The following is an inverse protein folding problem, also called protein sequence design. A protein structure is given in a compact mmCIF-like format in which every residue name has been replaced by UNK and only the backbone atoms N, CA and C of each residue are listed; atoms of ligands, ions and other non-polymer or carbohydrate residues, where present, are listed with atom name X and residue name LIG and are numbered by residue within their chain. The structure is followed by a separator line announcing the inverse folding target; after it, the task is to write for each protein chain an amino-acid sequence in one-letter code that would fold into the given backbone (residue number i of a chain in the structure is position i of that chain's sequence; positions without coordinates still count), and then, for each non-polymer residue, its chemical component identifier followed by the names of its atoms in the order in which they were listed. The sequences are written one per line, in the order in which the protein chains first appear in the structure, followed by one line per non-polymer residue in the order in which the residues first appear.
data_IF_810240856116
#
_entry.id   IF_810240856116
#
_cell.length_a   1.000
_cell.length_b   1.000
_cell.length_c   1.000
_cell.angle_alpha   90.00
_cell.angle_beta   90.00
_cell.angle_gamma   90.00
#
_symmetry.space_group_name_H-M   'P 1'
#
loop_
_entity.id
_entity.type
_entity.pdbx_description
1 polymer ?
#
# COMPACT_ATOMS: atom_id res chain seq x y z
N UNK A 1 -9.35 -1.30 20.64
CA UNK A 1 -9.51 -2.93 21.21
C UNK A 1 -8.60 -4.07 20.73
N UNK A 2 -9.24 -4.17 19.48
CA UNK A 2 -8.81 -5.55 18.54
C UNK A 2 -7.25 -5.66 17.83
N UNK A 3 -7.11 -4.28 17.84
CA UNK A 3 -5.65 -3.90 17.15
C UNK A 3 -4.88 -4.08 18.27
N UNK A 4 -5.02 -3.22 18.97
CA UNK A 4 -4.08 -3.20 20.46
C UNK A 4 -3.38 -4.71 21.10
N UNK A 5 -4.63 -5.65 20.65
CA UNK A 5 -4.21 -6.93 21.47
C UNK A 5 -3.80 -7.53 20.55
N UNK A 6 -3.57 -7.36 19.45
CA UNK A 6 -3.01 -8.33 18.31
C UNK A 6 -1.37 -7.92 18.11
N UNK A 7 -1.05 -6.46 18.60
CA UNK A 7 0.19 -5.65 18.54
C UNK A 7 0.90 -6.36 19.86
N UNK A 8 0.06 -6.29 20.92
CA UNK A 8 0.46 -6.97 22.02
C UNK A 8 1.22 -8.12 21.97
N UNK A 9 0.60 -9.25 21.78
CA UNK A 9 0.58 -10.86 21.57
C UNK A 9 1.58 -10.58 20.33
N UNK A 10 1.85 -9.98 19.28
CA UNK A 10 2.63 -10.13 18.48
C UNK A 10 2.34 -10.91 17.37
N UNK A 11 0.87 -11.76 16.98
CA UNK A 11 0.21 -12.19 16.46
C UNK A 11 -0.81 -11.84 15.55
N UNK A 12 -1.04 -12.49 14.13
CA UNK A 12 -1.86 -12.14 13.52
C UNK A 12 -2.27 -10.62 12.86
N UNK A 13 -1.22 -10.02 12.73
CA UNK A 13 -1.32 -8.76 11.80
C UNK A 13 -1.97 -8.67 10.68
N UNK A 14 -3.20 -7.75 10.58
CA UNK A 14 -4.01 -7.48 9.52
C UNK A 14 -3.27 -6.21 8.47
N UNK A 15 -3.79 -6.70 7.39
CA UNK A 15 -3.47 -5.62 6.51
C UNK A 15 -3.50 -4.01 6.85
N UNK A 16 -4.90 -3.52 6.78
CA UNK A 16 -4.71 -2.29 8.05
C UNK A 16 -4.12 -2.48 9.33
N UNK A 17 -3.73 -2.92 10.10
CA UNK A 17 -2.63 -2.72 11.05
C UNK A 17 -1.39 -2.48 10.69
N UNK A 18 -1.01 -3.27 9.53
CA UNK A 18 0.85 -3.19 8.62
C UNK A 18 0.87 -1.92 8.15
N UNK A 19 -0.72 -1.13 7.33
CA UNK A 19 -0.42 -0.35 7.13
C UNK A 19 -0.24 1.31 8.40
N UNK A 20 -1.08 1.10 9.20
CA UNK A 20 -1.08 1.97 10.83
C UNK A 20 0.58 1.79 10.93
N UNK A 21 1.27 0.33 11.02
CA UNK A 21 2.54 0.38 11.90
C UNK A 21 3.32 1.29 10.25
N UNK A 22 3.38 0.51 9.19
CA UNK A 22 4.11 1.30 8.55
C UNK A 22 4.15 3.26 8.19
N UNK A 23 3.31 3.73 8.25
CA UNK A 23 2.74 5.03 8.41
C UNK A 23 3.28 5.94 9.83
N UNK A 24 2.75 5.20 11.23
CA UNK A 24 3.29 5.09 12.39
C UNK A 24 4.86 5.68 12.30
N UNK A 25 5.30 4.41 11.96
CA UNK A 25 6.82 4.60 12.44
C UNK A 25 7.72 5.21 11.14
N UNK A 26 6.98 5.49 10.03
CA UNK A 26 7.83 5.97 9.24
C UNK A 26 7.74 7.95 9.69
N UNK A 27 6.37 8.24 10.44
CA UNK A 27 6.68 9.59 10.75
C UNK A 27 7.22 9.89 12.63
N UNK A 28 7.44 8.67 13.42
CA UNK A 28 8.15 8.74 14.14
C UNK A 28 9.79 8.70 13.45
N UNK A 29 10.21 8.23 12.52
CA UNK A 29 11.45 8.63 12.13
C UNK A 29 11.62 9.96 11.54
N UNK A 30 10.56 11.01 11.49
CA UNK A 30 10.66 12.40 10.68
C UNK A 30 9.90 12.48 9.35
N UNK A 31 9.59 11.61 8.66
CA UNK A 31 8.82 11.01 7.66
C UNK A 31 7.73 11.83 7.39
N UNK A 32 6.74 12.93 6.76
CA UNK A 32 5.61 12.88 6.58
C UNK A 32 4.70 12.41 6.12
N UNK A 33 3.78 11.53 5.83
CA UNK A 33 2.81 11.01 5.12
C UNK A 33 1.79 11.61 5.01
N UNK A 34 1.13 11.63 3.63
CA UNK A 34 -0.13 12.16 2.90
C UNK A 34 -0.74 11.07 2.38
N UNK A 35 -1.75 10.59 2.73
CA UNK A 35 -3.46 10.24 1.86
C UNK A 35 -4.36 10.46 1.29
N UNK A 36 -4.45 11.24 0.46
CA UNK A 36 -5.67 11.69 -0.33
C UNK A 36 -6.43 10.46 -1.28
N UNK A 37 -7.69 10.62 -1.25
CA UNK A 37 -8.48 9.49 -1.80
C UNK A 37 -9.87 9.56 -1.49
N UNK A 38 -10.76 9.00 -2.31
CA UNK A 38 -12.43 8.85 -1.83
C UNK A 38 -12.29 8.14 -0.60
N UNK A 39 -13.24 8.73 0.27
CA UNK A 39 -13.46 8.09 1.71
C UNK A 39 -11.99 7.73 2.70
N UNK A 40 -10.81 7.86 2.12
CA UNK A 40 -9.64 7.28 2.42
C UNK A 40 -9.72 7.82 4.31
N UNK A 41 -10.22 8.53 4.83
CA UNK A 41 -9.83 8.52 6.22
C UNK A 41 -10.79 7.08 7.07
N UNK A 42 -11.86 6.50 6.26
CA UNK A 42 -11.97 4.83 6.75
C UNK A 42 -11.95 3.89 5.96
N UNK A 43 -11.28 4.54 4.88
CA UNK A 43 -11.05 3.29 4.13
C UNK A 43 -12.41 2.84 2.84
N UNK A 44 -12.11 2.77 1.72
CA UNK A 44 -13.29 2.49 0.77
C UNK A 44 -14.11 0.99 1.78
N UNK A 45 -13.69 0.22 2.11
CA UNK A 45 -13.84 -0.73 2.59
C UNK A 45 -13.74 -1.11 3.99
N UNK A 46 -14.20 -0.01 4.78
CA UNK A 46 -14.05 0.06 6.07
C UNK A 46 -12.78 -0.50 6.72
N UNK A 47 -11.74 -0.13 6.53
CA UNK A 47 -10.57 -1.00 6.27
C UNK A 47 -9.73 -0.51 8.27
N UNK A 48 -9.63 1.23 7.53
CA UNK A 48 -8.56 2.14 7.59
C UNK A 48 -9.16 2.48 9.16
N UNK A 49 -9.85 3.39 9.39
CA UNK A 49 -10.11 3.92 10.59
C UNK A 49 -9.30 5.00 10.92
N UNK A 50 -8.69 6.04 10.12
CA UNK A 50 -7.76 6.94 10.58
C UNK A 50 -7.86 8.00 11.47
N UNK A 51 -9.45 8.37 11.07
CA UNK A 51 -10.05 9.16 11.74
C UNK A 51 -11.19 8.85 12.80
N UNK A 52 -11.24 9.23 14.07
CA UNK A 52 -12.32 9.28 14.41
C UNK A 52 -13.21 10.68 15.57
N UNK A 53 -14.25 10.77 15.22
CA UNK A 53 -15.02 11.68 15.18
C UNK A 53 -15.72 11.48 16.89
N UNK A 54 -15.60 12.86 17.50
CA UNK A 54 -16.54 12.86 18.49
C UNK A 54 -18.42 12.67 18.28
N UNK A 55 -18.76 12.35 18.97
CA UNK A 55 -20.13 11.95 18.43
C UNK A 55 -21.03 13.29 19.21
N UNK A 56 -20.46 13.87 19.91
CA UNK A 56 -21.11 15.22 20.73
C UNK A 56 -20.55 17.05 19.75
N UNK A 57 -19.58 16.29 19.59
CA UNK A 57 -18.88 17.88 19.26
C UNK A 57 -18.61 17.54 17.77
N UNK A 58 -18.31 16.72 17.32
CA UNK A 58 -18.07 16.37 15.62
C UNK A 58 -16.58 16.48 15.38
N UNK A 59 -15.82 16.84 16.60
CA UNK A 59 -14.21 17.23 16.54
C UNK A 59 -13.85 15.82 16.33
N UNK A 60 -12.42 15.61 15.17
CA UNK A 60 -11.66 14.34 14.61
C UNK A 60 -10.76 14.63 15.49
N UNK A 61 -9.85 13.22 15.61
CA UNK A 61 -8.78 12.71 16.79
C UNK A 61 -8.22 11.85 15.18
N UNK A 62 -6.99 12.23 14.72
CA UNK A 62 -6.43 11.32 14.84
C UNK A 62 -5.21 10.94 14.98
N UNK A 63 -5.13 9.05 15.57
CA UNK A 63 -4.65 8.50 16.34
C UNK A 63 -2.75 8.48 16.03
N UNK A 64 -2.41 8.27 14.68
CA UNK A 64 -1.53 8.27 14.22
C UNK A 64 -0.68 9.81 14.59
N UNK A 65 -1.65 10.66 15.19
CA UNK A 65 -0.43 12.08 15.05
C UNK A 65 -0.40 12.46 16.64
N UNK A 66 -0.80 11.18 16.92
CA UNK A 66 -0.29 10.99 18.67
C UNK A 66 0.20 9.90 19.11
N UNK A 67 0.72 9.77 18.38
CA UNK A 67 2.02 8.58 19.02
C UNK A 67 3.70 8.88 19.74
N UNK A 68 3.80 10.12 19.55
CA UNK A 68 5.14 10.61 20.20
C UNK A 68 5.29 12.57 20.04
N UNK A 69 5.51 12.81 20.50
CA UNK A 69 5.55 14.38 20.88
C UNK A 69 6.32 15.09 19.57
N UNK A 70 7.21 14.26 18.95
CA UNK A 70 8.12 15.57 18.05
C UNK A 70 8.14 14.50 16.66
N UNK A 71 6.65 13.91 16.71
CA UNK A 71 7.11 12.93 15.09
C UNK A 71 6.60 13.69 14.24
N UNK A 72 6.49 13.03 12.77
CA UNK A 72 6.26 13.86 11.78
C UNK A 72 4.38 14.08 11.63
N UNK A 73 3.92 14.42 10.70
CA UNK A 73 2.70 14.69 10.70
C UNK A 73 1.92 13.47 9.87
N UNK A 74 0.89 13.21 10.00
CA UNK A 74 -0.71 12.35 9.00
C UNK A 74 -1.28 13.14 8.54
N UNK A 75 -1.12 13.72 6.99
CA UNK A 75 -1.98 13.96 6.52
C UNK A 75 -3.25 12.64 6.23
N UNK A 76 -4.46 12.93 6.45
CA UNK A 76 -5.62 12.17 5.55
C UNK A 76 -6.04 12.84 5.23
N UNK A 77 -7.05 12.60 3.93
CA UNK A 77 -7.83 13.66 3.49
C UNK A 77 -8.84 13.10 2.50
N UNK A 78 -10.30 13.00 2.63
CA UNK A 78 -11.23 12.36 1.86
C UNK A 78 -11.02 13.61 0.95
N UNK A 79 -11.05 12.76 -0.85
CA UNK A 79 -10.83 13.73 -1.73
C UNK A 79 -12.50 14.14 -2.73
N UNK A 80 -12.38 14.70 -3.10
CA UNK A 80 -13.51 15.45 -4.17
C UNK A 80 -13.51 13.64 -5.29
N UNK A 81 -14.58 14.25 -6.12
CA UNK A 81 -14.84 12.88 -6.74
C UNK A 81 -14.33 12.96 -8.40
N UNK A 82 -12.86 13.45 -8.28
CA UNK A 82 -12.33 13.64 -9.48
C UNK A 82 -10.90 12.81 -9.36
N UNK A 83 -10.56 11.84 -9.95
CA UNK A 83 -9.36 11.60 -10.24
C UNK A 83 -8.42 11.82 -10.94
N UNK A 84 -8.74 12.87 -11.94
CA UNK A 84 -7.71 13.83 -12.61
C UNK A 84 -6.95 14.40 -11.76
N UNK A 85 -8.09 15.06 -11.29
CA UNK A 85 -7.74 16.54 -10.31
C UNK A 85 -6.84 15.96 -9.06
N UNK A 86 -7.11 15.12 -8.70
CA UNK A 86 -6.68 14.87 -7.19
C UNK A 86 -5.39 13.94 -7.49
N UNK A 87 -5.19 12.29 -9.00
CA UNK A 87 -4.04 12.50 -8.54
C UNK A 87 -2.98 13.48 -9.18
N UNK A 88 -3.34 14.65 -10.07
CA UNK A 88 -2.49 15.05 -10.84
C UNK A 88 -2.11 16.75 -9.70
N UNK A 89 -2.96 16.62 -8.60
CA UNK A 89 -2.47 17.44 -6.90
C UNK A 89 -1.38 16.69 -6.41
N UNK A 90 -1.55 15.39 -6.00
CA UNK A 90 -0.55 14.90 -5.42
C UNK A 90 0.77 14.15 -5.87
N UNK A 91 0.56 13.80 -7.68
CA UNK A 91 1.27 13.99 -8.06
C UNK A 91 2.46 15.31 -8.07
N UNK A 92 1.84 16.33 -7.86
CA UNK A 92 2.35 18.07 -7.97
C UNK A 92 2.63 18.03 -6.81
N UNK A 93 2.59 17.84 -5.13
CA UNK A 93 2.78 17.48 -3.91
C UNK A 93 3.83 16.65 -3.59
N UNK A 94 4.26 15.46 -4.79
CA UNK A 94 5.47 14.24 -4.17
C UNK A 94 6.25 14.96 -5.16
N UNK A 95 6.48 16.39 -6.10
CA UNK A 95 7.54 16.58 -6.51
C UNK A 95 7.86 18.13 -5.70
N UNK A 96 7.15 18.48 -4.87
CA UNK A 96 7.32 19.70 -4.26
C UNK A 96 7.77 19.27 -2.63
N UNK A 97 7.34 17.88 -2.42
CA UNK A 97 7.88 17.67 -0.58
C UNK A 97 7.95 15.76 -1.17
N UNK A 98 9.71 15.76 -1.73
CA UNK A 98 9.96 14.48 -1.98
C UNK A 98 10.53 13.74 -0.72
N UNK A 99 10.30 14.42 0.31
CA UNK A 99 10.89 13.61 1.68
C UNK A 99 9.64 13.63 2.28
N UNK A 100 8.31 13.35 2.10
CA UNK A 100 7.15 12.98 2.32
C UNK A 100 6.91 11.69 1.68
N UNK A 101 6.13 10.74 2.38
CA UNK A 101 5.44 9.99 1.64
C UNK A 101 4.10 10.36 1.11
N UNK A 102 3.92 10.48 -0.09
CA UNK A 102 2.83 10.88 -0.85
C UNK A 102 1.59 9.81 -1.13
N UNK A 103 0.60 9.73 -0.96
CA UNK A 103 -0.46 8.09 -1.74
C UNK A 103 -1.86 9.07 -2.41
N UNK A 104 -1.72 8.30 -3.38
CA UNK A 104 -3.50 8.29 -4.02
C UNK A 104 -4.13 6.99 -3.74
N UNK A 105 -5.38 7.02 -3.19
CA UNK A 105 -5.95 5.81 -3.22
C UNK A 105 -6.82 6.08 -3.98
N UNK A 106 -7.42 5.07 -4.71
CA UNK A 106 -8.03 5.29 -5.76
C UNK A 106 -9.44 4.59 -5.15
N UNK A 107 -10.60 5.14 -5.09
CA UNK A 107 -11.74 4.20 -4.29
C UNK A 107 -11.56 2.83 -5.17
N UNK A 108 -11.40 2.19 -6.31
CA UNK A 108 -11.43 1.31 -6.88
C UNK A 108 -10.35 1.52 -7.87
N UNK A 109 -9.58 0.66 -8.31
CA UNK A 109 -8.30 0.76 -9.01
C UNK A 109 -8.82 1.20 -10.58
N UNK A 110 -10.15 0.25 -10.82
CA UNK A 110 -10.59 0.72 -12.62
C UNK A 110 -11.13 1.88 -12.74
N UNK A 111 -10.94 3.11 -11.16
CA UNK A 111 -11.40 4.63 -11.65
C UNK A 111 -10.47 4.94 -11.96
N UNK A 112 -9.01 4.73 -11.87
CA UNK A 112 -7.83 5.36 -12.22
C UNK A 112 -7.79 5.49 -13.81
N UNK A 113 -8.61 4.64 -14.50
CA UNK A 113 -8.58 5.49 -15.87
C UNK A 113 -9.24 6.62 -16.27
N UNK A 114 -9.86 7.39 -15.48
CA UNK A 114 -10.18 8.96 -15.18
C UNK A 114 -9.05 9.97 -15.11
N UNK A 115 -7.84 9.33 -14.54
CA UNK A 115 -6.57 10.16 -14.62
C UNK A 115 -5.92 9.65 -15.57
N UNK A 116 -6.16 8.77 -16.72
CA UNK A 116 -5.16 8.12 -17.66
C UNK A 116 -3.77 9.07 -18.30
N UNK A 117 -4.63 10.20 -18.57
CA UNK A 117 -3.47 11.60 -18.92
C UNK A 117 -2.09 11.75 -17.49
N UNK A 118 -2.78 11.85 -16.63
CA UNK A 118 -1.71 12.14 -15.79
C UNK A 118 -0.97 11.31 -15.69
N UNK A 119 -1.02 9.95 -15.61
CA UNK A 119 -0.69 8.53 -15.35
C UNK A 119 0.92 8.76 -16.51
N UNK A 120 0.12 8.64 -17.76
CA UNK A 120 0.83 8.61 -19.19
C UNK A 120 1.88 9.56 -19.29
N UNK A 121 0.84 11.07 -19.62
CA UNK A 121 2.07 12.39 -19.50
C UNK A 121 2.82 12.64 -18.51
N UNK A 122 2.82 12.36 -16.98
CA UNK A 122 3.28 13.22 -15.81
C UNK A 122 3.95 11.76 -15.47
N UNK A 123 2.97 10.74 -14.46
CA UNK A 123 3.98 9.99 -13.69
C UNK A 123 4.81 8.77 -14.19
N UNK A 124 4.28 8.49 -15.26
CA UNK A 124 5.47 7.49 -16.48
C UNK A 124 6.29 7.92 -16.72
N UNK A 125 6.56 9.45 -16.86
CA UNK A 125 7.05 9.76 -17.93
C UNK A 125 7.97 11.19 -17.82
N UNK A 126 7.50 11.90 -16.22
CA UNK A 126 8.25 13.07 -15.92
C UNK A 126 9.44 12.69 -15.44
N UNK A 127 9.91 11.82 -15.25
CA UNK A 127 11.33 12.09 -15.22
C UNK A 127 12.33 11.62 -16.15
N UNK A 128 11.94 11.30 -17.98
CA UNK A 128 12.29 11.84 -19.03
C UNK A 128 12.28 12.92 -19.18
N UNK A 129 10.82 13.64 -19.36
CA UNK A 129 10.73 14.46 -19.93
C UNK A 129 11.55 15.94 -19.15
N UNK A 130 11.50 16.31 -17.89
CA UNK A 130 11.83 16.84 -17.48
C UNK A 130 13.03 17.01 -15.65
N UNK A 131 12.94 15.53 -15.88
CA UNK A 131 14.34 15.37 -15.01
C UNK A 131 13.96 14.99 -13.29
N UNK A 132 12.55 15.52 -13.06
CA UNK A 132 11.87 15.06 -11.72
C UNK A 132 11.43 13.51 -11.65
N UNK A 133 11.59 13.36 -10.32
CA UNK A 133 11.51 12.36 -9.77
C UNK A 133 10.70 11.92 -8.71
N UNK A 134 9.77 11.34 -8.84
CA UNK A 134 8.31 11.34 -7.85
C UNK A 134 8.45 10.31 -7.12
N UNK A 135 8.11 10.27 -6.02
CA UNK A 135 8.14 9.79 -4.79
C UNK A 135 6.26 9.15 -5.04
N UNK A 136 5.56 9.80 -5.39
CA UNK A 136 4.21 8.84 -4.96
C UNK A 136 3.93 7.87 -5.36
N UNK A 137 2.51 7.10 -4.04
CA UNK A 137 2.22 6.22 -4.22
C UNK A 137 0.92 5.80 -4.57
N UNK A 138 0.63 4.91 -5.89
CA UNK A 138 -1.21 4.82 -5.83
C UNK A 138 -1.88 3.28 -5.75
N UNK A 139 -2.08 3.60 -4.68
CA UNK A 139 -2.98 2.47 -4.35
C UNK A 139 -4.34 2.26 -5.18
N UNK A 140 -3.99 1.43 -5.26
CA UNK A 140 -5.03 0.59 -6.80
C UNK A 140 -5.76 -0.50 -5.84
N UNK A 141 -7.36 -0.73 -5.49
CA UNK A 141 -7.94 -1.60 -5.12
C UNK A 141 -8.06 -2.80 -6.31
N UNK A 142 -8.05 -3.87 -6.15
CA UNK A 142 -7.67 -4.73 -7.20
C UNK A 142 -8.22 -6.09 -6.85
N UNK A 143 -9.07 -6.75 -7.87
CA UNK A 143 -9.47 -8.13 -7.53
C UNK A 143 -11.23 -8.90 -8.33
N UNK A 144 -11.27 -9.45 -8.78
CA UNK A 144 -12.46 -10.00 -9.19
C UNK A 144 -13.70 -10.71 -7.79
N UNK A 145 -13.80 -9.84 -7.13
CA UNK A 145 -14.45 -10.60 -6.00
C UNK A 145 -16.35 -9.76 -6.02
N UNK A 146 -17.08 -9.39 -6.91
CA UNK A 146 -18.05 -9.37 -6.94
C UNK A 146 -19.04 -8.02 -6.57
N UNK A 147 -18.05 -7.37 -7.41
CA UNK A 147 -18.57 -5.89 -6.97
C UNK A 147 -19.18 -5.24 -8.11
N UNK A 148 -19.17 -6.46 -9.52
CA UNK A 148 -19.07 -5.45 -10.63
C UNK A 148 -18.20 -5.18 -11.63
N UNK A 149 -18.24 -5.31 -12.98
CA UNK A 149 -17.33 -5.20 -14.09
C UNK A 149 -16.40 -4.01 -13.68
N UNK A 150 -16.98 -2.54 -12.73
CA UNK A 150 -16.57 -1.58 -13.20
C UNK A 150 -15.60 -1.59 -11.94
N UNK A 151 -16.03 -2.38 -11.10
CA UNK A 151 -15.16 -1.97 -9.76
C UNK A 151 -14.01 -3.51 -9.74
N UNK A 152 -13.59 -4.10 -10.50
CA UNK A 152 -13.04 -5.29 -10.32
C UNK A 152 -11.60 -5.21 -10.77
N UNK A 153 -10.89 -4.42 -12.12
CA UNK A 153 -9.58 -4.20 -12.35
C UNK A 153 -9.23 -3.32 -12.24
N UNK A 154 -7.96 -3.17 -11.59
CA UNK A 154 -6.95 -1.73 -11.94
C UNK A 154 -5.80 -2.00 -13.02
N UNK A 155 -6.18 -2.72 -13.86
CA UNK A 155 -5.61 -2.89 -15.33
C UNK A 155 -3.89 -2.86 -15.42
N UNK A 156 -3.92 -3.93 -14.28
CA UNK A 156 -2.43 -3.86 -13.91
C UNK A 156 -1.31 -3.94 -15.30
N UNK A 157 -1.69 -4.78 -16.61
CA UNK A 157 -1.25 -4.72 -17.75
C UNK A 157 -1.24 -3.25 -18.51
N UNK A 158 -1.55 -2.34 -17.69
CA UNK A 158 -1.51 -0.66 -18.36
C UNK A 158 0.26 -0.29 -18.08
N UNK A 159 -0.21 -0.78 -16.76
CA UNK A 159 1.24 -0.07 -15.58
C UNK A 159 1.96 -0.88 -16.35
N UNK A 160 2.45 -2.40 -16.63
CA UNK A 160 3.31 -2.93 -16.93
C UNK A 160 3.77 -2.46 -18.61
N UNK A 161 2.63 -2.19 -19.00
CA UNK A 161 3.09 -1.34 -20.40
C UNK A 161 3.61 0.09 -20.40
N UNK A 162 3.76 0.59 -19.01
CA UNK A 162 4.08 1.80 -19.14
C UNK A 162 5.80 1.86 -18.50
N UNK A 163 6.24 0.61 -17.80
CA UNK A 163 7.13 0.20 -17.34
C UNK A 163 8.41 0.24 -18.80
N UNK A 164 9.37 1.41 -18.58
CA UNK A 164 10.59 1.31 -19.79
C UNK A 164 11.43 2.10 -18.67
N UNK A 165 12.82 2.18 -18.97
CA UNK A 165 14.31 2.41 -18.05
C UNK A 165 13.70 2.83 -16.78
N UNK A 166 13.35 1.61 -15.81
CA UNK A 166 13.58 1.67 -14.50
C UNK A 166 12.48 2.78 -13.72
N UNK A 167 11.24 3.70 -14.64
CA UNK A 167 10.40 4.98 -14.44
C UNK A 167 9.72 4.66 -13.50
N UNK A 168 9.14 3.09 -13.27
CA UNK A 168 8.17 2.96 -12.29
C UNK A 168 8.41 1.56 -11.38
N UNK A 169 7.89 1.61 -10.44
CA UNK A 169 8.13 0.47 -9.41
C UNK A 169 6.23 0.04 -9.58
N UNK A 170 5.97 -1.47 -10.07
CA UNK A 170 5.23 -2.13 -9.82
C UNK A 170 4.43 -3.60 -9.00
N UNK A 171 3.94 -3.18 -8.05
CA UNK A 171 3.98 -4.27 -6.95
C UNK A 171 2.46 -4.68 -6.90
N UNK A 172 2.14 -6.08 -6.52
CA UNK A 172 1.10 -6.89 -5.85
C UNK A 172 1.68 -7.79 -4.75
N UNK A 173 0.69 -6.97 -3.64
CA UNK A 173 1.60 -7.47 -2.58
C UNK A 173 0.62 -8.26 -2.03
N UNK A 174 0.67 -9.47 -1.07
CA UNK A 174 -0.39 -10.42 -1.31
C UNK A 174 -0.29 -10.86 0.67
N UNK A 175 0.99 -9.96 1.40
CA UNK A 175 0.90 -9.92 2.78
C UNK A 175 1.10 -9.03 3.34
N UNK A 176 0.35 -8.82 4.81
CA UNK A 176 0.91 -7.12 5.52
C UNK A 176 2.03 -6.82 5.76
N UNK A 177 2.80 -7.95 5.45
CA UNK A 177 4.20 -7.99 6.23
C UNK A 177 5.08 -7.01 4.66
N UNK A 178 4.64 -7.38 3.50
CA UNK A 178 5.06 -7.28 2.39
C UNK A 178 4.58 -5.77 2.25
N UNK A 179 4.02 -5.49 2.66
CA UNK A 179 2.68 -4.26 2.30
C UNK A 179 3.62 -3.14 3.14
N UNK A 180 3.90 -3.78 4.45
CA UNK A 180 4.63 -2.64 5.32
C UNK A 180 5.99 -2.37 4.49
N UNK A 181 6.68 -3.08 4.36
CA UNK A 181 8.00 -2.66 4.00
C UNK A 181 7.70 -1.97 2.85
N UNK A 182 6.92 -2.17 1.49
CA UNK A 182 7.10 -1.73 0.39
C UNK A 182 7.30 0.00 0.66
N UNK A 183 5.64 0.18 1.46
CA UNK A 183 5.68 1.77 2.09
C UNK A 183 7.27 2.09 2.81
N UNK A 184 7.81 1.63 3.59
CA UNK A 184 8.90 1.87 4.25
C UNK A 184 9.66 2.37 3.09
N UNK A 185 10.32 1.55 2.31
CA UNK A 185 11.21 1.29 1.16
C UNK A 185 11.13 2.09 0.02
N UNK A 186 9.48 2.67 0.05
CA UNK A 186 10.00 3.95 -0.73
C UNK A 186 10.48 5.12 -0.42
N UNK A 187 10.44 5.49 1.08
CA UNK A 187 10.98 6.56 1.66
C UNK A 187 12.77 6.54 2.14
N UNK A 188 13.27 5.16 2.23
CA UNK A 188 14.37 4.36 3.18
C UNK A 188 15.08 4.60 1.44
N UNK A 189 14.72 4.51 0.15
CA UNK A 189 15.60 4.49 -0.63
C UNK A 189 16.26 6.06 -1.20
N UNK A 190 17.55 6.10 -1.66
CA UNK A 190 18.03 7.33 -2.17
C UNK A 190 17.52 7.97 -3.21
N UNK A 191 16.27 7.48 -3.69
CA UNK A 191 15.90 8.15 -5.21
C UNK A 191 14.33 8.02 -5.04
N UNK A 192 13.76 8.61 -5.88
CA UNK A 192 12.21 8.81 -6.24
C UNK A 192 11.77 8.19 -7.19
N UNK A 193 10.87 7.03 -7.33
CA UNK A 193 10.53 6.47 -8.16
C UNK A 193 9.04 6.17 -7.88
N UNK A 194 7.62 6.29 -9.00
CA UNK A 194 6.34 6.17 -8.73
C UNK A 194 6.13 4.93 -8.59
N UNK A 195 5.29 4.69 -7.43
CA UNK A 195 5.06 3.10 -7.32
C UNK A 195 3.70 3.10 -7.22
N UNK A 196 3.38 1.95 -7.84
CA UNK A 196 1.91 1.78 -8.12
C UNK A 196 1.59 0.25 -7.68
N UNK A 197 0.72 0.19 -6.38
CA UNK A 197 0.74 -0.92 -5.62
C UNK A 197 -0.84 -1.36 -5.99
N UNK A 198 -1.34 -3.13 -6.49
CA UNK A 198 -2.63 -3.72 -6.75
C UNK A 198 -2.58 -3.58 -5.27
N UNK A 199 -4.18 -2.85 -4.57
CA UNK A 199 -3.93 -3.34 -3.18
C UNK A 199 -5.42 -4.45 -3.19
N UNK A 200 -5.38 -5.36 -1.74
CA UNK A 200 -6.48 -6.24 -1.93
C UNK A 200 -7.62 -5.63 -1.44
N UNK A 201 -8.83 -6.25 -1.73
CA UNK A 201 -10.37 -5.96 -1.40
C UNK A 201 -10.65 -7.42 0.05
N UNK A 202 -10.82 -8.14 -0.74
CA UNK A 202 -11.03 -9.60 -0.07
C UNK A 202 -9.73 -10.16 1.12
N UNK A 203 -8.48 -9.84 0.29
CA UNK A 203 -7.15 -10.09 1.84
C UNK A 203 -7.49 -9.28 2.76
N UNK A 204 -7.91 -8.20 2.83
CA UNK A 204 -8.43 -6.82 3.52
C UNK A 204 -9.10 -7.86 4.98
N UNK A 205 -9.78 -8.66 5.13
CA UNK A 205 -10.58 -9.23 5.57
C UNK A 205 -10.22 -10.83 5.98
N UNK A 206 -9.48 -11.81 5.21
CA UNK A 206 -9.51 -12.40 4.86
C UNK A 206 -8.35 -13.46 6.08
N UNK A 207 -8.41 -14.35 6.98
CA UNK A 207 -8.03 -14.92 8.10
C UNK A 207 -6.92 -15.36 7.91
N UNK A 208 -6.65 -16.00 6.24
CA UNK A 208 -4.93 -15.94 6.12
C UNK A 208 -3.97 -15.00 5.64
N UNK A 209 -4.34 -14.28 5.36
CA UNK A 209 -4.05 -12.80 5.58
C UNK A 209 -3.33 -11.54 6.38
N UNK A 210 -2.46 -12.47 7.10
CA UNK A 210 -1.84 -11.86 8.29
C UNK A 210 -0.23 -12.12 8.32
N UNK A 211 0.15 -11.56 9.07
CA UNK A 211 1.79 -11.89 8.95
C UNK A 211 2.07 -11.81 10.97
N UNK A 212 3.54 -12.30 11.45
CA UNK A 212 3.73 -12.07 12.58
C UNK A 212 4.42 -10.51 13.07
N UNK A 213 4.57 -10.24 14.53
CA UNK A 213 5.16 -9.02 14.23
C UNK A 213 6.98 -9.47 14.33
N UNK A 214 7.39 -10.44 14.41
CA UNK A 214 8.53 -10.47 13.64
C UNK A 214 9.40 -10.65 12.46
N UNK A 215 8.06 -10.15 11.30
CA UNK A 215 8.01 -10.08 10.27
C UNK A 215 7.98 -8.59 9.88
N UNK A 216 8.13 -8.00 10.84
CA UNK A 216 8.26 -6.31 11.01
C UNK A 216 9.25 -5.75 11.68
N UNK A 217 9.87 -6.51 12.04
CA UNK A 217 11.13 -6.07 13.03
C UNK A 217 12.26 -5.87 12.16
N UNK A 218 13.52 -5.49 12.83
CA UNK A 218 14.57 -5.71 11.92
C UNK A 218 15.13 -6.90 11.67
N UNK A 219 16.13 -6.68 10.74
CA UNK A 219 16.24 -7.88 9.97
C UNK A 219 15.26 -9.06 9.17
N UNK A 220 13.83 -8.46 8.81
CA UNK A 220 12.82 -8.49 7.98
C UNK A 220 13.48 -7.35 6.61
N UNK A 221 12.72 -7.68 5.62
CA UNK A 221 12.50 -6.76 4.68
C UNK A 221 11.23 -6.82 3.13
N UNK A 222 11.17 -6.07 2.29
CA UNK A 222 10.53 -6.39 0.84
C UNK A 222 10.92 -7.81 0.80
N UNK A 223 10.26 -8.88 -0.14
CA UNK A 223 10.54 -9.75 -1.13
C UNK A 223 9.71 -9.78 -2.17
N UNK A 224 10.54 -9.38 -3.47
CA UNK A 224 9.75 -9.42 -4.51
C UNK A 224 9.16 -11.18 -4.80
N UNK A 225 9.87 -11.54 -4.57
CA UNK A 225 9.16 -13.14 -4.78
C UNK A 225 8.86 -14.14 -3.34
N UNK A 226 7.73 -14.26 -2.98
CA UNK A 226 7.61 -14.87 -1.43
C UNK A 226 8.33 -16.38 -1.98
N UNK A 227 8.39 -16.82 -0.44
CA UNK A 227 8.52 -18.35 -0.57
C UNK A 227 7.62 -19.42 -0.67
N UNK A 228 7.55 -20.43 -0.58
CA UNK A 228 6.60 -21.38 0.27
C UNK A 228 6.81 -21.43 2.11
N UNK A 229 5.58 -21.09 2.58
CA UNK A 229 5.56 -21.65 3.64
C UNK A 229 6.18 -22.64 4.21
N UNK A 230 5.78 -23.86 3.70
CA UNK A 230 6.16 -24.86 4.29
C UNK A 230 7.82 -25.05 4.37
N UNK A 231 8.43 -24.40 3.28
CA UNK A 231 9.94 -24.17 3.73
C UNK A 231 10.36 -23.67 4.77
N UNK A 232 9.55 -22.80 5.46
CA UNK A 232 9.61 -22.06 6.94
C UNK A 232 10.01 -23.03 7.85
N UNK A 233 9.07 -24.27 7.56
CA UNK A 233 8.15 -25.05 8.44
C UNK A 233 6.45 -24.35 8.97
N UNK A 234 6.18 -23.28 8.27
CA UNK A 234 4.93 -22.90 8.63
C UNK A 234 3.50 -23.33 7.81
N UNK A 235 3.56 -24.53 7.46
CA UNK A 235 2.14 -24.92 6.85
C UNK A 235 2.48 -26.84 7.27
N UNK A 236 1.08 -26.81 7.49
CA UNK A 236 0.91 -28.24 8.11
C UNK A 236 1.27 -29.14 7.34
N UNK A 237 1.48 -29.12 6.00
CA UNK A 237 1.60 -29.93 5.02
C UNK A 237 3.62 -29.71 4.49
N UNK A 238 4.13 -30.61 4.61
CA UNK A 238 5.48 -30.27 4.60
C UNK A 238 5.71 -30.94 2.66
N UNK A 239 6.70 -30.18 2.38
CA UNK A 239 7.11 -30.63 1.02
C UNK A 239 7.88 -31.66 1.19
N UNK A 240 7.81 -32.02 -0.11
CA UNK A 240 8.73 -33.86 -0.47
C UNK A 240 10.17 -33.00 -0.52
N UNK A 241 10.88 -34.05 -0.22
CA UNK A 241 12.03 -34.10 -0.59
C UNK A 241 12.41 -33.52 -1.99
N UNK A 242 13.36 -32.68 -2.02
CA UNK A 242 13.76 -31.60 -3.62
C UNK A 242 14.22 -32.43 -4.66
N UNK A 243 14.75 -33.85 -4.61
CA UNK A 243 14.58 -34.55 -5.47
C UNK A 243 13.42 -35.48 -5.91
N UNK A 244 12.11 -34.94 -5.03
CA UNK A 244 11.12 -35.54 -5.97
C UNK A 244 10.32 -34.18 -5.81
N UNK A 245 10.32 -33.11 -5.78
CA UNK A 245 9.55 -32.18 -6.83
C UNK A 245 9.80 -32.33 -7.66
N UNK A 246 8.58 -32.49 -8.07
CA UNK A 246 8.62 -32.45 -9.81
C UNK A 246 7.96 -31.15 -10.72
N UNK A 247 7.04 -30.25 -9.82
CA UNK A 247 7.18 -29.47 -9.75
C UNK A 247 6.76 -27.98 -9.57
N UNK A 248 6.99 -26.67 -9.65
CA UNK A 248 7.30 -25.17 -9.79
C UNK A 248 6.00 -24.67 -9.69
N UNK A 249 5.43 -24.43 -8.95
CA UNK A 249 4.13 -23.24 -9.52
C UNK A 249 4.38 -21.96 -9.31
N UNK A 250 4.43 -21.17 -10.12
CA UNK A 250 4.94 -19.07 -10.06
C UNK A 250 3.32 -18.45 -9.96
N UNK A 251 2.84 -17.83 -9.18
CA UNK A 251 2.01 -17.31 -9.08
C UNK A 251 1.64 -15.73 -8.63
N UNK A 252 0.90 -15.12 -8.69
CA UNK A 252 1.11 -13.67 -8.19
C UNK A 252 -0.30 -12.94 -7.55
N UNK A 253 -0.31 -12.38 -6.76
CA UNK A 253 -1.55 -11.85 -6.46
C UNK A 253 -2.21 -13.26 -5.51
N UNK A 254 -3.74 -12.79 -5.05
CA UNK A 254 -4.09 -14.11 -4.04
C UNK A 254 -4.41 -14.92 -4.53
N UNK A 255 -3.69 -15.84 -5.84
CA UNK A 255 -3.32 -17.11 -5.84
C UNK A 255 -2.09 -17.73 -5.27
N UNK A 256 -1.35 -17.09 -4.08
CA UNK A 256 -0.66 -17.67 -3.54
C UNK A 256 -1.01 -17.71 -1.94
#
# INVERSE_FOLDING_TARGET
ARRAAVVEHGEGIDWATGEALAFGTLMVEGTPVRLSGQDSERGTFVQRHSVLNDQKTEDKYVPLNNISENQAEYEVINSMLSEAAVLGFEYGYSLAEPNALVLWEAQFGDFANGAQVVIDQFISSGERKWLRMSGLVMLLPHGYEGQGPEHSSARLERYLQLCAEDNMQVANCTTPMNYFHILRRQMHRNFRKPLILMTPKSLLRHKMAISDAEDFLTGSSFHRVLWDDAEKGHSDTPLAADDKIKRVVMCSGKVY
#
